data_IF_478022126329
#
_entry.id   IF_478022126329
#
_cell.length_a   1.000
_cell.length_b   1.000
_cell.length_c   1.000
_cell.angle_alpha   90.00
_cell.angle_beta   90.00
_cell.angle_gamma   90.00
#
_symmetry.space_group_name_H-M   'P 1'
#
loop_
_entity.id
_entity.type
_entity.pdbx_description
1 polymer ?
#
# COMPACT_ATOMS: atom_id res chain seq x y z
N UNK A 1 -61.69 19.15 -51.59
CA UNK A 1 -63.14 18.54 -52.03
C UNK A 1 -63.26 18.23 -50.35
N UNK A 2 -64.82 18.19 -49.91
CA UNK A 2 -66.05 17.65 -49.25
C UNK A 2 -65.40 17.18 -47.69
N UNK A 3 -65.29 17.66 -47.10
CA UNK A 3 -67.21 18.14 -46.21
C UNK A 3 -67.45 16.44 -45.89
N UNK A 4 -67.94 16.95 -44.36
CA UNK A 4 -69.36 16.57 -43.95
C UNK A 4 -69.14 16.08 -42.33
N UNK A 5 -69.55 16.58 -41.44
CA UNK A 5 -70.84 16.83 -40.61
C UNK A 5 -70.92 15.60 -39.92
N UNK A 6 -71.12 15.88 -38.53
CA UNK A 6 -71.52 16.57 -37.87
C UNK A 6 -72.86 15.55 -36.92
N UNK A 7 -73.28 15.42 -35.41
CA UNK A 7 -74.13 15.62 -34.57
C UNK A 7 -74.26 14.15 -33.53
N UNK A 8 -73.76 14.22 -32.57
CA UNK A 8 -75.06 15.55 -31.17
C UNK A 8 -75.50 14.31 -30.48
N UNK A 9 -75.69 15.21 -29.84
CA UNK A 9 -76.35 14.58 -28.03
C UNK A 9 -75.72 13.53 -27.25
N UNK A 10 -75.96 13.11 -26.32
CA UNK A 10 -76.92 13.89 -24.90
C UNK A 10 -76.55 13.66 -23.55
N UNK A 11 -76.55 14.16 -22.90
CA UNK A 11 -76.28 13.96 -21.23
C UNK A 11 -77.21 12.64 -20.88
N UNK A 12 -76.04 12.32 -19.63
CA UNK A 12 -77.24 11.60 -18.88
C UNK A 12 -76.08 11.48 -17.44
N UNK A 13 -76.09 12.64 -16.39
CA UNK A 13 -74.96 12.28 -15.28
C UNK A 13 -75.18 10.70 -14.57
N UNK A 14 -74.59 10.39 -14.18
CA UNK A 14 -74.07 9.18 -12.90
C UNK A 14 -73.50 9.75 -11.94
N UNK A 15 -73.23 10.01 -10.51
CA UNK A 15 -72.70 10.43 -9.38
C UNK A 15 -72.06 9.06 -9.13
N UNK A 16 -70.52 9.23 -9.48
CA UNK A 16 -69.42 8.06 -9.02
C UNK A 16 -68.61 8.77 -7.86
N UNK A 17 -68.62 7.77 -6.84
CA UNK A 17 -67.81 8.20 -5.78
C UNK A 17 -66.56 8.29 -6.07
N UNK A 18 -65.83 8.96 -5.23
CA UNK A 18 -64.41 9.04 -5.84
C UNK A 18 -63.63 8.48 -4.02
N UNK A 19 -63.47 7.49 -4.59
CA UNK A 19 -62.52 6.21 -3.63
C UNK A 19 -60.76 7.10 -3.34
N UNK A 20 -60.53 7.95 -2.74
CA UNK A 20 -59.35 8.56 -3.09
C UNK A 20 -58.41 7.60 -2.31
N UNK A 21 -57.86 6.38 -3.01
CA UNK A 21 -56.96 5.36 -2.48
C UNK A 21 -55.41 6.26 -2.88
N UNK A 22 -55.55 6.08 -1.11
CA UNK A 22 -54.07 7.26 -0.52
C UNK A 22 -52.94 6.08 -1.07
N UNK A 23 -52.62 5.78 -1.58
CA UNK A 23 -50.92 5.06 -1.75
C UNK A 23 -50.07 5.63 -0.49
N UNK A 24 -50.18 4.79 0.36
CA UNK A 24 -49.11 5.13 1.73
C UNK A 24 -47.83 4.44 1.05
N UNK A 25 -46.43 5.12 0.51
CA UNK A 25 -45.64 4.84 0.25
C UNK A 25 -44.89 4.80 1.67
N UNK A 26 -44.60 3.57 1.65
CA UNK A 26 -43.78 2.68 2.99
C UNK A 26 -42.05 2.87 2.49
N UNK A 27 -41.35 4.07 3.32
CA UNK A 27 -40.67 4.47 2.93
C UNK A 27 -39.59 3.03 3.14
N UNK A 28 -39.49 2.19 2.85
CA UNK A 28 -38.40 0.91 3.18
C UNK A 28 -37.11 1.60 3.69
N UNK A 29 -36.84 1.85 4.63
CA UNK A 29 -35.92 2.34 5.51
C UNK A 29 -34.91 0.99 4.96
N UNK A 30 -33.60 1.21 4.10
CA UNK A 30 -32.87 -0.05 3.45
C UNK A 30 -32.19 0.09 4.80
N UNK A 31 -32.04 -1.34 5.46
CA UNK A 31 -30.81 -2.04 6.30
C UNK A 31 -29.66 -1.35 6.23
N UNK A 32 -29.37 -0.48 7.35
CA UNK A 32 -27.95 -0.22 7.24
C UNK A 32 -27.28 -0.99 7.39
N UNK A 33 -25.99 -1.36 6.32
CA UNK A 33 -24.92 -2.44 6.22
C UNK A 33 -24.39 -2.15 7.48
N UNK A 34 -24.34 -3.18 8.68
CA UNK A 34 -23.41 -3.37 9.56
C UNK A 34 -21.85 -3.20 8.74
N UNK A 35 -21.30 -2.24 8.77
CA UNK A 35 -20.08 -2.13 8.77
C UNK A 35 -19.17 -2.85 9.83
N UNK A 36 -19.16 -4.38 10.03
CA UNK A 36 -18.08 -5.44 10.46
C UNK A 36 -17.36 -4.28 11.04
N UNK A 37 -17.27 -3.41 12.23
CA UNK A 37 -16.39 -3.11 12.99
C UNK A 37 -14.97 -4.53 13.10
N UNK A 38 -14.35 -4.91 12.44
CA UNK A 38 -13.13 -5.13 12.57
C UNK A 38 -12.47 -5.38 13.98
N UNK A 39 -12.99 -5.85 15.25
CA UNK A 39 -12.63 -5.99 16.41
C UNK A 39 -10.88 -5.60 16.11
N UNK A 40 -10.62 -4.22 16.50
CA UNK A 40 -8.95 -3.85 16.18
C UNK A 40 -8.01 -4.91 16.80
N UNK A 41 -7.50 -5.54 16.04
CA UNK A 41 -6.73 -6.97 16.28
C UNK A 41 -5.23 -6.11 16.63
N UNK A 42 -5.28 -5.17 17.83
CA UNK A 42 -3.78 -4.28 18.18
C UNK A 42 -2.48 -5.28 17.41
N UNK A 43 -1.95 -4.44 17.08
CA UNK A 43 -0.97 -4.65 15.88
C UNK A 43 0.50 -4.95 17.05
N UNK A 44 0.94 -6.30 16.90
CA UNK A 44 1.98 -6.63 17.65
C UNK A 44 2.79 -5.71 18.07
N UNK A 45 3.37 -5.21 19.05
CA UNK A 45 4.39 -4.56 19.06
C UNK A 45 5.71 -4.63 19.50
N UNK A 46 6.90 -4.72 18.08
CA UNK A 46 8.26 -5.18 18.78
C UNK A 46 8.76 -4.54 19.78
N UNK A 47 10.04 -5.23 19.95
CA UNK A 47 10.93 -4.72 21.50
C UNK A 47 12.22 -5.10 21.21
N UNK A 48 12.73 -4.08 22.02
CA UNK A 48 14.73 -4.08 21.76
C UNK A 48 14.77 -3.60 21.03
N UNK A 49 14.48 -2.05 20.28
CA UNK A 49 14.53 -0.75 19.50
C UNK A 49 13.36 0.00 19.25
N UNK A 50 14.22 0.88 18.63
CA UNK A 50 13.51 2.23 18.68
C UNK A 50 12.16 2.52 17.95
N UNK A 51 12.46 2.19 16.49
CA UNK A 51 10.93 2.30 15.54
C UNK A 51 11.92 1.49 14.30
N UNK A 52 10.84 1.44 13.57
CA UNK A 52 10.88 0.64 12.12
C UNK A 52 11.37 1.75 11.14
N UNK A 53 11.87 0.96 10.32
CA UNK A 53 11.78 1.76 8.74
C UNK A 53 11.29 0.36 8.12
N UNK A 54 10.20 0.99 7.15
CA UNK A 54 9.54 0.51 6.36
C UNK A 54 10.85 0.91 4.81
N UNK A 55 11.32 -0.30 4.21
CA UNK A 55 12.10 -0.54 2.80
C UNK A 55 11.15 -0.59 1.97
N UNK A 56 10.87 0.32 0.49
CA UNK A 56 10.14 -0.05 -0.50
C UNK A 56 11.12 0.15 -1.41
N UNK A 57 11.44 -0.81 -2.35
CA UNK A 57 12.17 -1.39 -3.51
C UNK A 57 11.60 -0.76 -4.94
N UNK A 58 12.45 0.01 -5.55
CA UNK A 58 11.58 0.23 -7.13
C UNK A 58 11.82 -1.20 -8.00
N UNK A 59 10.97 -1.86 -8.31
CA UNK A 59 11.00 -3.15 -8.48
C UNK A 59 11.52 -3.32 -9.88
N UNK A 60 11.06 -2.02 -10.90
CA UNK A 60 12.03 -2.34 -12.32
C UNK A 60 13.63 -1.90 -12.30
N UNK A 61 14.11 -0.99 -11.25
CA UNK A 61 15.45 -0.87 -11.06
C UNK A 61 16.10 -2.09 -10.61
N UNK A 62 15.72 -2.87 -9.57
CA UNK A 62 15.77 -4.03 -8.90
C UNK A 62 15.99 -5.28 -9.72
N UNK A 63 15.13 -5.30 -11.13
CA UNK A 63 14.93 -6.11 -12.35
C UNK A 63 15.96 -5.85 -13.31
N UNK A 64 16.57 -5.16 -13.29
CA UNK A 64 17.27 -5.15 -14.57
C UNK A 64 18.76 -5.61 -14.36
N UNK A 65 19.27 -6.02 -12.72
CA UNK A 65 20.22 -7.37 -12.38
C UNK A 65 19.59 -8.59 -13.19
N UNK A 66 20.56 -8.77 -14.07
CA UNK A 66 20.28 -10.85 -14.91
C UNK A 66 20.10 -11.58 -13.42
N UNK A 67 20.84 -11.49 -12.63
CA UNK A 67 20.85 -12.56 -11.75
C UNK A 67 19.24 -11.99 -11.11
N UNK A 68 19.08 -11.40 -10.54
CA UNK A 68 17.75 -11.01 -9.79
C UNK A 68 16.62 -11.59 -10.49
N UNK A 69 16.66 -11.18 -12.02
CA UNK A 69 15.36 -11.56 -12.93
C UNK A 69 15.49 -13.03 -13.40
N UNK A 70 16.17 -13.70 -12.83
CA UNK A 70 16.33 -15.63 -13.05
C UNK A 70 16.19 -16.16 -11.48
N UNK A 71 16.32 -15.32 -10.53
CA UNK A 71 15.56 -15.91 -9.12
C UNK A 71 14.72 -15.34 -8.53
N UNK A 72 14.25 -14.05 -8.81
CA UNK A 72 12.70 -13.31 -8.43
C UNK A 72 11.89 -13.45 -9.50
N UNK A 73 11.63 -14.60 -10.69
CA UNK A 73 10.76 -14.55 -11.57
C UNK A 73 9.43 -14.21 -11.48
N UNK A 74 8.92 -14.41 -10.14
CA UNK A 74 7.54 -13.51 -9.58
C UNK A 74 7.57 -12.05 -9.97
N UNK A 75 8.49 -11.69 -9.32
CA UNK A 75 8.60 -10.16 -9.28
C UNK A 75 8.78 -9.57 -10.43
N UNK A 76 10.21 -10.39 -11.63
CA UNK A 76 10.42 -9.50 -13.17
C UNK A 76 9.90 -10.10 -13.66
N UNK A 77 9.34 -11.20 -14.07
CA UNK A 77 8.87 -12.54 -15.45
C UNK A 77 7.26 -12.22 -15.43
N UNK A 78 6.75 -12.50 -13.97
CA UNK A 78 5.43 -13.12 -13.71
C UNK A 78 4.55 -11.86 -14.59
N UNK A 79 3.29 -11.99 -14.67
CA UNK A 79 2.40 -11.83 -15.25
C UNK A 79 2.05 -10.75 -14.60
N UNK A 80 2.08 -10.06 -13.64
CA UNK A 80 1.82 -8.91 -12.75
C UNK A 80 2.84 -7.76 -12.91
N UNK A 81 2.95 -7.05 -13.42
CA UNK A 81 3.98 -5.68 -13.47
C UNK A 81 3.92 -5.19 -11.74
N UNK A 82 5.21 -4.84 -11.76
CA UNK A 82 5.49 -4.59 -9.84
C UNK A 82 5.98 -3.30 -10.36
N UNK A 83 5.91 -2.34 -9.68
CA UNK A 83 6.66 -0.69 -9.03
C UNK A 83 7.29 -0.57 -7.83
N UNK A 84 6.51 0.07 -7.09
CA UNK A 84 6.82 -0.32 -5.85
C UNK A 84 6.80 -1.41 -5.24
N UNK A 85 7.47 -2.65 -4.75
CA UNK A 85 7.26 -3.70 -3.41
C UNK A 85 7.85 -3.37 -2.41
N UNK A 86 7.10 -4.03 -1.21
CA UNK A 86 8.28 -4.28 0.12
C UNK A 86 9.68 -4.98 0.34
N UNK A 87 10.64 -4.57 0.43
CA UNK A 87 11.75 -4.74 0.91
C UNK A 87 11.79 -5.28 2.15
N UNK A 88 11.39 -4.86 3.04
CA UNK A 88 11.19 -5.50 4.52
C UNK A 88 10.96 -4.38 5.09
N UNK A 89 10.91 -4.66 6.55
CA UNK A 89 10.93 -3.44 7.20
C UNK A 89 11.83 -3.70 8.93
N UNK A 90 12.25 -2.90 8.96
CA UNK A 90 13.76 -3.07 9.54
C UNK A 90 13.79 -2.59 11.25
N UNK A 91 13.79 -3.36 12.28
CA UNK A 91 14.04 -2.52 13.48
C UNK A 91 15.29 -1.37 13.13
N UNK A 92 15.10 -0.56 14.19
CA UNK A 92 16.34 0.56 14.27
C UNK A 92 16.26 1.28 15.43
N UNK A 93 18.00 1.28 15.73
CA UNK A 93 17.74 2.23 16.74
C UNK A 93 18.11 4.21 16.23
N UNK A 94 18.20 5.02 17.69
CA UNK A 94 18.18 6.07 16.92
C UNK A 94 19.66 6.64 16.33
N UNK A 95 20.66 5.36 16.47
CA UNK A 95 21.87 5.29 16.06
C UNK A 95 22.46 3.93 15.82
N UNK A 96 22.49 3.74 14.04
CA UNK A 96 22.61 2.32 14.57
C UNK A 96 21.51 1.17 14.10
N UNK A 97 21.10 0.16 13.72
CA UNK A 97 20.55 -1.10 13.73
C UNK A 97 21.09 -2.05 14.26
N UNK A 98 19.98 -3.13 14.94
CA UNK A 98 20.15 -4.28 15.23
C UNK A 98 20.03 -5.06 13.42
N UNK A 99 20.99 -6.30 13.71
CA UNK A 99 20.97 -7.33 12.94
C UNK A 99 20.83 -8.76 12.87
N UNK A 100 20.10 -9.77 12.48
CA UNK A 100 20.56 -11.20 12.18
C UNK A 100 20.75 -11.38 13.69
N UNK A 101 19.44 -11.43 14.72
CA UNK A 101 19.44 -11.56 16.73
C UNK A 101 19.14 -12.92 16.56
N UNK A 102 19.85 -13.48 18.01
CA UNK A 102 19.58 -14.59 18.33
C UNK A 102 18.30 -15.03 18.92
N UNK A 103 17.37 -15.76 18.33
CA UNK A 103 16.02 -16.11 18.34
C UNK A 103 15.54 -17.09 19.10
N UNK A 104 14.63 -17.42 19.82
CA UNK A 104 13.64 -18.61 19.89
C UNK A 104 13.02 -18.88 19.08
N UNK A 105 12.57 -17.64 18.08
CA UNK A 105 11.25 -17.77 17.44
C UNK A 105 11.56 -18.15 15.88
N UNK A 106 10.67 -19.46 15.47
CA UNK A 106 10.94 -20.16 14.40
C UNK A 106 10.91 -19.57 13.33
N UNK A 107 11.61 -19.79 11.99
CA UNK A 107 11.32 -18.84 10.79
C UNK A 107 9.93 -19.03 10.57
N UNK A 108 9.83 -17.69 9.14
CA UNK A 108 8.33 -18.02 8.50
C UNK A 108 8.49 -19.51 7.71
N UNK A 109 7.61 -20.48 8.03
CA UNK A 109 6.54 -21.59 7.27
C UNK A 109 6.51 -20.71 5.40
N UNK A 110 6.73 -21.92 4.46
CA UNK A 110 6.60 -21.75 2.70
C UNK A 110 5.02 -21.04 3.27
N UNK A 111 3.78 -21.59 3.76
CA UNK A 111 2.99 -21.01 3.97
C UNK A 111 2.91 -19.69 4.13
N UNK A 112 3.43 -18.97 5.34
CA UNK A 112 3.42 -17.68 5.56
C UNK A 112 4.20 -17.00 4.79
N UNK A 113 5.01 -17.20 3.86
CA UNK A 113 5.88 -16.47 3.01
C UNK A 113 5.28 -16.36 2.04
N UNK A 114 4.64 -17.34 0.96
CA UNK A 114 4.04 -17.13 -0.13
C UNK A 114 2.73 -16.58 0.26
N UNK A 115 1.76 -16.10 1.32
CA UNK A 115 0.89 -14.85 2.05
C UNK A 115 1.40 -13.40 1.78
N UNK A 116 3.35 -13.71 2.01
CA UNK A 116 3.15 -12.39 1.18
C UNK A 116 3.61 -12.01 0.03
N UNK A 117 3.31 -12.71 -0.88
CA UNK A 117 3.91 -12.41 -2.24
C UNK A 117 2.84 -11.51 -3.25
N UNK A 118 2.38 -11.08 -2.70
CA UNK A 118 1.52 -9.82 -3.37
C UNK A 118 2.42 -8.62 -2.69
N UNK A 119 3.03 -8.15 -1.41
CA UNK A 119 3.59 -6.90 -1.34
C UNK A 119 5.26 -7.56 -1.50
N UNK A 120 5.46 -8.74 -1.32
CA UNK A 120 7.07 -9.34 -1.29
C UNK A 120 7.14 -10.28 -2.26
N UNK A 121 7.34 -10.33 -3.21
CA UNK A 121 7.18 -11.07 -4.11
C UNK A 121 8.22 -11.87 -4.56
N UNK A 122 8.87 -12.53 -3.80
CA UNK A 122 10.11 -13.63 -3.56
C UNK A 122 9.67 -14.13 -2.02
N UNK A 123 9.50 -15.33 -2.05
CA UNK A 123 9.57 -16.22 -0.90
C UNK A 123 10.95 -16.61 -0.34
N UNK A 124 11.67 -16.23 -1.33
CA UNK A 124 13.68 -15.76 -0.50
C UNK A 124 13.82 -14.66 0.42
N UNK A 125 12.61 -13.37 -0.57
CA UNK A 125 13.44 -12.37 0.47
C UNK A 125 12.80 -12.56 1.29
N UNK A 126 11.28 -12.92 1.64
CA UNK A 126 10.54 -13.02 2.97
C UNK A 126 11.21 -13.78 3.70
N UNK A 127 11.87 -14.98 3.45
CA UNK A 127 13.39 -15.74 4.63
C UNK A 127 14.46 -14.96 4.83
N UNK A 128 15.25 -13.88 3.66
CA UNK A 128 15.66 -13.20 4.14
C UNK A 128 15.76 -11.75 5.30
N UNK A 129 14.71 -11.12 4.76
CA UNK A 129 14.49 -10.22 5.67
C UNK A 129 13.94 -10.59 6.98
N UNK A 130 13.30 -11.75 7.24
CA UNK A 130 13.26 -12.67 8.98
C UNK A 130 14.45 -12.86 9.54
N UNK A 131 15.39 -12.98 9.10
CA UNK A 131 17.08 -14.00 9.44
C UNK A 131 17.38 -12.63 9.49
N UNK A 132 17.42 -11.79 8.65
CA UNK A 132 18.40 -10.48 8.81
C UNK A 132 17.85 -9.36 9.98
N UNK A 133 16.43 -9.18 10.02
CA UNK A 133 15.24 -7.69 10.70
C UNK A 133 14.47 -8.71 11.76
N UNK A 134 13.31 -9.42 10.98
CA UNK A 134 12.74 -9.91 11.70
C UNK A 134 13.04 -10.90 13.58
N UNK A 135 14.07 -11.58 13.24
CA UNK A 135 15.11 -12.10 14.70
C UNK A 135 14.96 -10.46 15.57
N UNK A 136 15.16 -9.70 15.22
CA UNK A 136 15.32 -8.69 16.17
C UNK A 136 14.09 -7.83 16.21
N UNK A 137 13.09 -7.95 16.28
CA UNK A 137 11.61 -7.59 16.47
C UNK A 137 11.66 -8.11 17.46
N UNK A 138 12.05 -9.29 18.82
CA UNK A 138 11.34 -9.28 19.75
C UNK A 138 9.88 -10.48 19.25
N UNK A 139 9.73 -10.41 18.05
CA UNK A 139 8.22 -11.09 17.89
C UNK A 139 8.20 -12.37 17.41
N UNK A 140 7.33 -13.27 17.24
CA UNK A 140 7.45 -14.34 16.45
C UNK A 140 7.29 -14.01 14.87
N UNK A 141 7.75 -14.98 14.44
CA UNK A 141 7.64 -14.61 12.68
C UNK A 141 6.13 -14.57 12.11
N UNK A 142 4.84 -15.23 12.28
CA UNK A 142 3.87 -14.97 12.36
C UNK A 142 3.40 -13.24 12.50
N UNK A 143 4.12 -13.12 13.76
CA UNK A 143 3.09 -11.27 14.32
C UNK A 143 4.33 -10.26 13.72
N UNK A 144 5.68 -10.48 13.08
CA UNK A 144 6.40 -9.96 12.56
C UNK A 144 6.05 -9.69 10.83
N UNK A 145 5.62 -10.44 10.24
CA UNK A 145 5.06 -10.54 9.02
C UNK A 145 3.65 -9.97 9.02
N UNK A 146 2.88 -10.06 10.05
CA UNK A 146 1.30 -9.12 10.32
C UNK A 146 1.87 -7.81 10.29
N UNK A 147 3.18 -7.10 11.14
CA UNK A 147 3.40 -6.04 11.39
C UNK A 147 4.17 -5.49 10.09
N UNK A 148 4.48 -6.11 8.69
CA UNK A 148 5.16 -6.15 7.77
C UNK A 148 3.79 -5.39 7.14
N UNK A 149 3.11 -6.25 6.73
CA UNK A 149 1.85 -5.92 6.16
C UNK A 149 1.08 -4.66 6.67
N UNK A 150 0.61 -4.51 8.10
CA UNK A 150 0.55 -3.47 8.48
C UNK A 150 1.51 -2.21 8.14
N UNK A 151 2.23 -2.20 8.06
CA UNK A 151 3.39 -1.15 7.67
C UNK A 151 2.90 -0.50 6.34
N UNK A 152 2.84 -1.69 5.46
CA UNK A 152 2.74 -1.60 3.91
C UNK A 152 1.85 -0.84 3.85
N UNK A 153 0.20 -0.91 4.38
CA UNK A 153 -1.38 -0.57 4.18
C UNK A 153 -0.83 1.02 4.89
N UNK A 154 0.15 0.98 6.11
CA UNK A 154 -0.14 2.62 6.53
C UNK A 154 0.46 3.61 5.80
N UNK A 155 1.60 3.11 4.46
CA UNK A 155 1.82 3.94 3.73
C UNK A 155 1.30 3.94 2.64
N UNK A 156 0.79 4.76 2.03
CA UNK A 156 0.12 5.05 0.75
C UNK A 156 1.31 5.34 -0.61
N UNK A 157 1.46 4.43 -1.49
CA UNK A 157 2.48 4.75 -2.77
C UNK A 157 1.49 5.46 -3.58
N UNK A 158 2.17 7.02 -3.64
CA UNK A 158 1.64 8.07 -4.26
C UNK A 158 1.23 7.36 -5.51
N UNK A 159 -0.12 8.19 -6.61
CA UNK A 159 -0.24 7.50 -7.84
C UNK A 159 0.22 7.54 -8.96
N UNK A 160 0.97 8.59 -8.82
CA UNK A 160 2.13 8.73 -10.01
C UNK A 160 3.24 7.87 -9.77
N UNK A 161 3.53 6.62 -8.74
CA UNK A 161 4.12 5.69 -8.28
C UNK A 161 3.81 4.68 -8.40
N UNK A 162 2.40 4.37 -8.45
CA UNK A 162 1.65 3.29 -8.15
C UNK A 162 2.04 1.90 -9.54
N UNK A 163 2.20 2.65 -10.50
CA UNK A 163 2.68 2.13 -11.82
C UNK A 163 3.81 2.93 -12.68
N UNK A 164 4.42 2.11 -13.80
CA UNK A 164 5.29 2.95 -14.28
C UNK A 164 5.46 2.46 -15.77
N UNK A 165 4.55 2.64 -16.66
CA UNK A 165 4.25 2.03 -17.94
C UNK A 165 5.51 2.86 -18.97
N UNK A 166 6.52 3.72 -18.39
CA UNK A 166 7.29 4.42 -19.10
C UNK A 166 8.30 4.84 -18.39
N UNK A 167 9.88 4.69 -19.18
CA UNK A 167 10.61 5.56 -18.44
C UNK A 167 10.20 7.15 -18.23
N UNK A 168 11.06 7.54 -16.70
CA UNK A 168 11.05 8.82 -16.41
C UNK A 168 12.04 9.41 -15.52
N UNK A 169 12.30 10.81 -15.41
CA UNK A 169 13.52 11.46 -14.91
C UNK A 169 13.16 12.21 -13.82
N UNK A 170 13.50 11.96 -12.29
CA UNK A 170 12.70 12.72 -11.25
C UNK A 170 13.83 13.17 -10.47
N UNK A 171 13.74 14.13 -9.54
CA UNK A 171 14.80 14.44 -8.46
C UNK A 171 14.18 13.49 -7.57
N UNK A 172 15.29 13.38 -6.56
CA UNK A 172 14.50 13.14 -5.33
C UNK A 172 13.49 13.38 -4.12
N UNK A 173 13.73 14.84 -4.03
CA UNK A 173 13.09 15.92 -3.68
C UNK A 173 11.19 15.39 -4.56
N UNK A 174 11.46 15.54 -6.00
CA UNK A 174 10.33 14.84 -6.38
C UNK A 174 9.19 13.42 -5.70
N UNK A 175 10.00 12.98 -5.34
CA UNK A 175 10.05 11.35 -4.73
C UNK A 175 9.29 11.51 -3.40
N UNK A 176 10.26 12.19 -2.50
CA UNK A 176 9.56 13.18 -1.37
C UNK A 176 8.67 13.35 -1.08
N UNK A 177 8.91 14.75 -2.03
CA UNK A 177 7.17 15.57 -2.41
C UNK A 177 6.01 14.86 -2.77
N UNK A 178 6.03 13.69 -3.49
CA UNK A 178 5.18 12.74 -3.91
C UNK A 178 4.23 12.52 -2.37
N UNK A 179 5.49 11.58 -1.98
CA UNK A 179 5.44 10.50 -0.34
C UNK A 179 4.32 11.46 0.54
N UNK A 180 5.24 12.31 0.92
CA UNK A 180 4.78 13.49 1.76
C UNK A 180 3.34 13.81 1.46
N UNK A 181 3.06 14.40 0.34
CA UNK A 181 1.67 14.90 -0.49
C UNK A 181 0.65 13.85 -0.35
N UNK A 182 1.09 12.30 -0.82
CA UNK A 182 0.32 11.45 -0.49
C UNK A 182 -0.01 10.86 1.17
N UNK A 183 0.82 11.18 2.24
CA UNK A 183 0.99 10.66 3.66
C UNK A 183 0.59 11.74 4.61
N UNK A 184 -0.36 12.11 5.34
CA UNK A 184 -0.14 12.94 6.26
C UNK A 184 0.75 12.48 7.56
N UNK A 185 1.43 13.48 7.66
CA UNK A 185 2.39 13.13 8.84
C UNK A 185 3.31 12.48 8.19
N UNK A 186 3.69 12.01 7.22
CA UNK A 186 5.61 11.74 7.01
C UNK A 186 6.16 13.22 6.34
N UNK A 187 7.68 13.44 6.41
CA UNK A 187 7.85 14.30 6.43
C UNK A 187 9.23 14.48 5.69
N UNK A 188 10.23 15.09 5.04
CA UNK A 188 11.16 14.82 4.30
C UNK A 188 12.53 14.22 5.32
N UNK A 189 12.35 14.34 6.38
CA UNK A 189 13.49 13.97 7.39
C UNK A 189 12.79 12.86 8.31
N UNK A 190 11.67 12.50 7.98
CA UNK A 190 11.08 10.76 7.75
C UNK A 190 11.54 9.98 6.85
N UNK A 191 12.21 10.15 6.01
CA UNK A 191 12.38 9.16 4.89
C UNK A 191 13.43 9.72 4.15
N UNK A 192 14.13 8.21 3.41
CA UNK A 192 15.13 8.95 2.42
C UNK A 192 14.43 7.96 1.04
N UNK A 193 15.58 8.84 0.04
CA UNK A 193 15.56 8.41 -1.48
C UNK A 193 16.85 7.61 -2.06
N UNK A 194 16.85 6.67 -2.08
CA UNK A 194 18.49 5.75 -2.68
C UNK A 194 18.33 5.46 -4.05
N UNK A 195 19.66 5.07 -4.53
CA UNK A 195 19.17 4.76 -5.82
C UNK A 195 20.64 4.00 -5.96
N UNK A 196 20.75 3.36 -7.55
CA UNK A 196 21.47 2.10 -8.13
C UNK A 196 22.00 2.53 -8.99
N UNK A 197 22.86 3.27 -9.36
CA UNK A 197 23.64 3.76 -10.46
C UNK A 197 22.83 5.25 -10.50
N UNK A 198 22.11 5.27 -11.48
CA UNK A 198 21.76 6.69 -12.05
C UNK A 198 20.01 6.33 -11.49
N UNK A 199 19.33 5.24 -11.25
CA UNK A 199 18.10 4.51 -11.04
C UNK A 199 18.03 4.83 -9.85
N UNK A 200 16.14 5.12 -9.92
CA UNK A 200 15.20 5.07 -8.67
C UNK A 200 15.27 3.66 -7.56
N UNK A 201 16.08 3.01 -6.79
CA UNK A 201 16.31 1.95 -5.86
C UNK A 201 15.05 1.38 -4.84
N UNK A 202 15.26 2.70 -3.79
CA UNK A 202 14.29 2.51 -2.60
C UNK A 202 13.88 3.51 -2.34
N UNK A 203 12.60 3.42 -1.55
CA UNK A 203 12.20 4.81 -0.48
C UNK A 203 12.25 4.03 0.90
N UNK A 204 12.70 4.80 1.70
CA UNK A 204 12.79 3.75 3.01
C UNK A 204 11.43 5.38 3.80
N UNK A 205 10.91 4.60 4.61
CA UNK A 205 9.93 5.48 5.30
C UNK A 205 10.17 4.80 6.90
N UNK A 206 10.50 6.17 8.02
CA UNK A 206 10.16 5.78 9.40
C UNK A 206 8.91 5.96 9.87
N UNK A 207 8.85 5.02 10.50
CA UNK A 207 7.68 4.59 11.46
C UNK A 207 7.54 3.59 12.93
N UNK A 208 7.55 4.85 13.89
CA UNK A 208 7.01 4.50 15.08
C UNK A 208 6.56 2.82 15.44
N UNK A 209 6.48 2.15 16.39
CA UNK A 209 6.12 1.02 17.14
C UNK A 209 5.18 0.52 16.96
N UNK A 210 4.02 1.79 16.72
CA UNK A 210 2.66 1.72 16.33
C UNK A 210 2.41 1.90 14.66
N UNK A 211 3.55 2.14 14.13
CA UNK A 211 2.91 2.02 12.72
C UNK A 211 2.97 4.28 11.95
N UNK A 212 3.23 4.91 12.95
CA UNK A 212 2.72 6.56 12.77
C UNK A 212 3.83 6.70 12.35
N UNK A 213 3.87 7.90 11.49
CA UNK A 213 4.95 8.38 10.57
C UNK A 213 5.76 9.21 11.60
N UNK A 214 7.30 8.70 11.56
CA UNK A 214 8.34 9.92 12.38
C UNK A 214 9.37 10.79 11.59
N UNK A 215 10.11 11.49 12.17
CA UNK A 215 11.54 11.61 11.92
C UNK A 215 12.35 10.61 12.10
N UNK A 216 13.73 10.64 11.48
CA UNK A 216 14.62 9.52 11.39
C UNK A 216 15.81 10.41 10.88
N UNK A 217 17.00 10.54 11.26
CA UNK A 217 17.96 11.52 11.04
C UNK A 217 18.71 11.12 10.36
N UNK A 218 19.10 9.90 10.95
CA UNK A 218 20.44 8.60 10.70
C UNK A 218 19.97 8.11 9.27
N UNK A 219 18.79 7.77 9.06
CA UNK A 219 18.25 7.27 7.51
C UNK A 219 18.12 8.24 6.82
N UNK A 220 17.51 9.42 7.43
CA UNK A 220 17.44 10.30 6.21
C UNK A 220 18.54 11.00 5.63
N UNK A 221 19.87 11.20 6.27
CA UNK A 221 21.45 11.36 6.16
C UNK A 221 21.61 10.26 5.03
N UNK A 222 21.32 8.78 4.88
CA UNK A 222 21.77 8.16 4.31
C UNK A 222 20.97 8.04 3.00
N UNK A 223 19.98 9.62 2.88
CA UNK A 223 19.53 9.03 1.45
C UNK A 223 20.25 10.46 0.37
N UNK A 224 20.25 10.03 -0.57
CA UNK A 224 20.69 10.97 -1.77
C UNK A 224 20.28 11.94 -2.05
N UNK A 225 21.11 13.50 -1.87
CA UNK A 225 20.47 14.91 -2.22
C UNK A 225 19.31 15.06 -2.51
N UNK A 226 18.28 16.06 -2.40
CA UNK A 226 16.93 16.40 -2.87
C UNK A 226 17.06 16.48 -4.57
N UNK A 227 18.20 16.91 -4.64
CA UNK A 227 18.27 17.67 -6.32
C UNK A 227 18.65 16.79 -7.21
N UNK A 228 18.89 15.49 -6.35
CA UNK A 228 19.82 14.19 -7.46
C UNK A 228 18.67 13.87 -8.50
N UNK A 229 19.22 13.78 -9.68
CA UNK A 229 18.07 13.51 -11.01
C UNK A 229 18.24 11.72 -10.75
N UNK A 230 17.24 11.07 -10.85
CA UNK A 230 16.80 9.87 -10.89
C UNK A 230 15.67 8.92 -12.01
N UNK A 231 16.48 8.27 -13.20
CA UNK A 231 16.03 7.79 -13.95
C UNK A 231 15.02 6.70 -13.00
N UNK A 232 13.96 6.38 -14.09
CA UNK A 232 12.56 5.95 -13.12
C UNK A 232 12.29 4.77 -14.52
N UNK A 233 13.19 3.06 -14.17
CA UNK A 233 12.59 2.31 -15.48
C UNK A 233 10.91 1.87 -15.80
N UNK A 234 10.36 1.54 -16.78
CA UNK A 234 9.26 0.90 -16.29
C UNK A 234 9.19 -0.32 -16.12
N UNK A 235 7.79 -0.76 -15.19
CA UNK A 235 7.73 -2.22 -14.93
C UNK A 235 7.14 -2.60 -16.36
N UNK A 236 7.70 -4.05 -16.10
CA UNK A 236 7.65 -4.65 -17.83
C UNK A 236 6.03 -5.38 -17.10
#
# INVERSE_FOLDING_TARGET
MKQFRSQGFAALGALGFAAAIGAYFVLAKAPATAQASIAGTSIPRGTGFDFYVLSLSWSPTYCQDSQARKRDTIQCSGPRPFAFVVHGLWPQFENGYPRGCQTLATRPSNTQARAMLDIMPSERLVQHEWDRHGTCSGLSSRDYLGVVRAAASAVKIPDGYASAPDWRRVTAGDVEAAFVAANPGITTTGMAVSKRGNNLSEVRVCLTLTLKPRTCGEVDQDGVASGTTLSLPPSR
#
